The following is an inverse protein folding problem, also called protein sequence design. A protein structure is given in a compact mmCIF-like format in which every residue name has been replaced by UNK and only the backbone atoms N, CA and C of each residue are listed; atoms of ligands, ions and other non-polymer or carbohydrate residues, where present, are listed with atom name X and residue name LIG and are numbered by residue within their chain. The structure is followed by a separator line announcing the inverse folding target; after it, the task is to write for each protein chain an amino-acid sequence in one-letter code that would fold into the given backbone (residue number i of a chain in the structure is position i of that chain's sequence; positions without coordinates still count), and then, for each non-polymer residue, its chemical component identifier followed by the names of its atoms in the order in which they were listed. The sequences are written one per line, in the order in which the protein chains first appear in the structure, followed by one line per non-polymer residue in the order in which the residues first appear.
data_IF_784086614590
#
_entry.id   IF_784086614590
#
_cell.length_a   1.000
_cell.length_b   1.000
_cell.length_c   1.000
_cell.angle_alpha   90.00
_cell.angle_beta   90.00
_cell.angle_gamma   90.00
#
_symmetry.space_group_name_H-M   'P 1'
#
loop_
_entity.id
_entity.type
_entity.pdbx_description
1 polymer ?
#
# COMPACT_ATOMS: atom_id res chain seq x y z
N UNK A 1 -13.90 0.47 20.63
CA UNK A 1 -12.68 -0.42 20.82
C UNK A 1 -12.33 -1.18 19.12
N UNK A 2 -11.24 -0.77 19.26
CA UNK A 2 -10.24 -1.60 17.83
C UNK A 2 -10.82 -2.88 17.47
N UNK A 3 -11.07 -3.27 16.37
CA UNK A 3 -11.53 -4.58 15.79
C UNK A 3 -10.57 -5.75 15.96
N UNK A 4 -9.37 -5.32 16.37
CA UNK A 4 -8.43 -5.94 16.43
C UNK A 4 -7.31 -6.00 17.49
N UNK A 5 -6.26 -6.78 17.90
CA UNK A 5 -6.03 -7.02 18.90
C UNK A 5 -4.57 -6.66 18.64
N UNK A 6 -4.30 -5.60 19.25
CA UNK A 6 -3.10 -4.85 19.21
C UNK A 6 -1.82 -4.94 20.03
N UNK A 7 -0.63 -4.55 20.25
CA UNK A 7 0.59 -4.65 21.31
C UNK A 7 0.23 -4.00 23.07
N UNK A 8 -1.00 -3.48 22.59
CA UNK A 8 -1.69 -2.77 24.05
C UNK A 8 -2.37 -3.95 25.02
N UNK A 9 -2.85 -4.66 24.44
CA UNK A 9 -3.31 -6.32 25.02
C UNK A 9 -2.53 -7.33 24.72
N UNK A 10 -1.48 -7.14 24.56
CA UNK A 10 0.09 -8.41 24.89
C UNK A 10 0.07 -8.38 25.77
N UNK A 11 -0.29 -8.20 27.09
CA UNK A 11 0.37 -8.09 28.26
C UNK A 11 1.87 -8.80 28.88
N UNK A 12 2.09 -9.63 30.39
CA UNK A 12 3.44 -9.71 30.19
C UNK A 12 4.06 -10.55 29.21
N UNK A 13 4.92 -10.30 28.51
CA UNK A 13 6.00 -10.88 27.51
C UNK A 13 7.59 -10.78 28.05
N UNK A 14 7.72 -10.73 29.07
CA UNK A 14 9.17 -10.66 29.65
C UNK A 14 9.69 -12.46 29.45
N UNK A 15 10.87 -12.50 28.50
CA UNK A 15 11.11 -13.83 28.76
C UNK A 15 10.46 -14.71 27.56
N UNK A 16 9.43 -14.25 26.94
CA UNK A 16 8.61 -15.29 26.11
C UNK A 16 9.42 -14.77 24.31
N UNK A 17 8.95 -15.95 23.81
CA UNK A 17 9.43 -15.52 22.20
C UNK A 17 8.46 -15.25 21.39
N UNK A 18 8.53 -14.19 21.15
CA UNK A 18 7.85 -13.57 20.24
C UNK A 18 7.67 -13.67 18.71
N UNK A 19 7.50 -14.25 18.07
CA UNK A 19 7.24 -13.85 16.46
C UNK A 19 7.11 -13.11 15.87
N UNK A 20 7.66 -12.34 15.21
CA UNK A 20 7.04 -10.93 14.44
C UNK A 20 7.61 -11.01 12.60
N UNK A 21 5.74 -11.15 12.45
CA UNK A 21 6.28 -11.24 11.02
C UNK A 21 6.49 -9.63 10.08
N UNK A 22 7.38 -9.17 9.66
CA UNK A 22 8.39 -7.98 9.22
C UNK A 22 8.03 -7.67 7.90
N UNK A 23 7.96 -6.30 7.35
CA UNK A 23 8.06 -6.38 5.62
C UNK A 23 9.83 -6.08 5.56
N UNK A 24 10.69 -6.87 5.21
CA UNK A 24 12.14 -6.52 5.31
C UNK A 24 12.35 -6.60 3.41
N UNK A 25 11.50 -6.63 2.66
CA UNK A 25 11.93 -6.63 1.02
C UNK A 25 12.37 -5.39 0.42
N UNK A 26 13.51 -5.10 0.90
CA UNK A 26 14.04 -3.52 0.69
C UNK A 26 15.39 -4.14 -0.66
N UNK A 27 15.74 -3.13 -1.38
CA UNK A 27 16.40 -2.68 -2.58
C UNK A 27 17.94 -2.93 -2.03
N UNK A 28 18.24 -4.01 -2.08
CA UNK A 28 19.75 -4.58 -2.33
C UNK A 28 20.69 -4.55 -3.27
N UNK A 29 21.75 -3.34 -3.13
CA UNK A 29 22.57 -3.48 -4.32
C UNK A 29 24.47 -3.83 -3.76
N UNK A 30 24.95 -4.79 -4.12
CA UNK A 30 26.45 -5.12 -4.17
C UNK A 30 26.54 -5.91 -2.59
N UNK A 31 25.36 -6.12 -2.38
CA UNK A 31 25.19 -6.92 -0.89
C UNK A 31 24.69 -5.85 0.30
N UNK A 32 24.63 -4.58 0.01
CA UNK A 32 24.08 -3.62 1.17
C UNK A 32 22.73 -3.34 1.07
N UNK A 33 22.03 -2.53 1.75
CA UNK A 33 20.47 -2.66 1.66
C UNK A 33 20.79 -1.12 1.52
N UNK A 34 20.15 -0.50 -0.04
CA UNK A 34 20.40 1.05 -0.34
C UNK A 34 19.02 1.81 0.06
N UNK A 35 17.86 1.34 0.36
CA UNK A 35 16.89 2.06 1.44
C UNK A 35 16.59 1.46 2.49
N UNK A 36 16.48 1.39 3.38
CA UNK A 36 16.38 1.38 4.92
C UNK A 36 14.66 1.93 5.07
N UNK A 37 13.99 2.17 4.69
CA UNK A 37 12.83 2.68 4.81
C UNK A 37 11.63 2.25 5.69
N UNK A 38 11.97 0.95 4.98
CA UNK A 38 10.88 -0.44 5.81
C UNK A 38 11.38 -1.24 6.82
N UNK A 39 12.46 -0.81 7.39
CA UNK A 39 13.12 -1.41 7.97
C UNK A 39 12.85 -0.34 9.35
N UNK A 40 13.36 1.09 9.16
CA UNK A 40 12.68 2.15 9.92
C UNK A 40 11.69 1.80 10.77
N UNK A 41 10.29 1.61 10.10
CA UNK A 41 8.94 1.55 9.68
C UNK A 41 8.73 0.79 10.93
N UNK A 42 9.26 -0.66 11.17
CA UNK A 42 9.11 -1.66 11.91
C UNK A 42 9.87 -1.51 13.34
N UNK A 43 10.81 -0.83 12.93
CA UNK A 43 11.47 -0.36 14.62
C UNK A 43 11.09 -0.27 15.89
N UNK A 44 9.59 0.44 15.72
CA UNK A 44 9.32 0.42 16.35
C UNK A 44 8.41 -0.58 17.36
N UNK A 45 7.60 -1.69 16.23
CA UNK A 45 7.31 -2.53 17.09
C UNK A 45 8.59 -3.07 17.57
N UNK A 46 9.79 -3.55 17.04
CA UNK A 46 10.52 -4.51 17.29
C UNK A 46 11.26 -3.64 18.71
N UNK A 47 11.38 -2.59 19.05
CA UNK A 47 12.17 -1.97 19.97
C UNK A 47 11.44 -1.91 21.20
N UNK A 48 9.76 -1.76 21.24
CA UNK A 48 8.61 -2.14 22.53
C UNK A 48 8.37 -3.35 22.85
N UNK A 49 8.72 -4.42 22.02
CA UNK A 49 8.64 -5.90 22.32
C UNK A 49 10.29 -6.29 23.30
N UNK A 50 11.25 -6.16 22.34
CA UNK A 50 12.43 -6.13 23.59
C UNK A 50 12.57 -5.12 23.97
N UNK A 51 12.63 -4.18 24.49
CA UNK A 51 12.04 -3.30 25.40
C UNK A 51 11.68 -3.93 26.95
N UNK A 52 10.37 -4.66 26.39
CA UNK A 52 9.60 -5.32 27.40
C UNK A 52 9.85 -6.95 27.73
N UNK A 53 11.09 -6.95 27.59
CA UNK A 53 12.01 -8.43 27.92
C UNK A 53 11.70 -9.38 27.12
N UNK A 54 10.67 -9.14 25.88
CA UNK A 54 10.65 -10.59 24.70
C UNK A 54 11.57 -10.64 23.93
N UNK A 55 12.35 -12.14 23.83
CA UNK A 55 12.84 -12.85 23.02
C UNK A 55 11.97 -12.30 21.42
N UNK A 56 12.60 -11.53 20.72
CA UNK A 56 12.24 -11.36 19.46
C UNK A 56 13.07 -11.96 18.45
N UNK A 57 11.84 -12.30 17.35
CA UNK A 57 12.07 -13.62 16.31
C UNK A 57 11.66 -13.15 14.98
N UNK A 58 12.35 -12.66 14.49
CA UNK A 58 11.85 -11.47 12.97
C UNK A 58 11.46 -12.82 11.70
N UNK A 59 10.47 -12.87 11.42
CA UNK A 59 10.27 -13.63 10.29
C UNK A 59 10.02 -12.44 8.98
N UNK A 60 10.55 -12.71 7.94
CA UNK A 60 10.37 -11.95 6.44
C UNK A 60 10.56 -12.98 5.55
N UNK A 61 10.17 -12.19 5.07
CA UNK A 61 10.14 -12.77 2.96
C UNK A 61 11.21 -11.40 2.11
N UNK A 62 11.90 -12.30 1.18
CA UNK A 62 12.97 -11.10 0.30
C UNK A 62 13.00 -11.87 -1.31
N UNK A 63 12.98 -10.90 -1.89
CA UNK A 63 12.47 -11.53 -3.40
C UNK A 63 11.56 -12.65 -3.68
N UNK A 64 11.40 -13.18 -4.60
CA UNK A 64 11.22 -14.48 -5.15
C UNK A 64 11.87 -15.87 -5.82
N UNK A 65 12.42 -16.04 -4.94
CA UNK A 65 13.14 -17.45 -4.92
C UNK A 65 12.76 -18.31 -5.54
N UNK A 66 12.84 -19.20 -6.28
CA UNK A 66 11.98 -20.48 -7.53
C UNK A 66 12.90 -21.80 -7.15
N UNK A 67 14.09 -21.70 -6.33
CA UNK A 67 14.87 -23.27 -6.12
C UNK A 67 15.14 -23.15 -4.72
N UNK A 68 14.82 -22.67 -4.39
CA UNK A 68 14.90 -22.61 -2.55
C UNK A 68 16.20 -21.97 -1.95
N UNK A 69 17.64 -22.07 -1.30
CA UNK A 69 17.91 -21.58 -0.99
C UNK A 69 19.23 -20.35 -1.74
N UNK A 70 19.12 -19.41 -1.94
CA UNK A 70 20.34 -18.75 -2.47
C UNK A 70 20.88 -17.56 -1.82
N UNK A 71 22.48 -17.26 -1.79
CA UNK A 71 22.93 -16.32 -1.49
C UNK A 71 22.33 -15.07 -1.82
N UNK A 72 21.17 -14.82 -2.86
CA UNK A 72 21.25 -13.78 -3.48
C UNK A 72 19.91 -13.08 -2.88
N UNK A 73 19.32 -14.54 -2.26
CA UNK A 73 17.86 -14.14 -1.44
C UNK A 73 17.72 -14.16 0.21
N UNK A 74 19.03 -14.60 0.56
CA UNK A 74 19.03 -14.20 2.17
C UNK A 74 18.85 -13.20 3.11
N UNK A 75 18.62 -13.22 3.65
CA UNK A 75 18.28 -12.00 4.89
C UNK A 75 19.43 -11.79 5.56
N UNK A 76 20.89 -12.52 5.76
CA UNK A 76 21.83 -12.44 6.23
C UNK A 76 22.61 -10.64 5.69
N UNK A 77 22.24 -10.43 4.71
CA UNK A 77 22.58 -8.32 4.60
C UNK A 77 22.09 -7.86 5.14
N UNK A 78 20.31 -8.10 5.16
CA UNK A 78 19.63 -7.46 5.68
C UNK A 78 19.24 -7.01 7.41
N UNK A 79 20.01 -8.43 8.09
CA UNK A 79 19.87 -8.31 9.11
C UNK A 79 21.14 -7.12 10.41
N UNK A 80 22.23 -7.43 9.06
CA UNK A 80 23.35 -6.34 9.11
C UNK A 80 22.43 -4.68 9.48
N UNK A 81 21.62 -4.63 7.99
CA UNK A 81 21.15 -3.08 7.88
C UNK A 81 20.09 -2.76 9.14
N UNK A 82 19.21 -3.90 9.89
CA UNK A 82 18.08 -3.91 10.40
C UNK A 82 18.83 -3.41 12.29
N UNK A 83 20.22 -3.77 12.20
CA UNK A 83 20.83 -3.76 13.28
C UNK A 83 21.60 -2.91 13.48
N UNK A 84 21.97 -2.19 12.32
CA UNK A 84 22.43 -0.28 12.35
C UNK A 84 21.02 0.73 12.73
N UNK A 85 20.10 -0.15 11.98
CA UNK A 85 18.86 1.13 12.16
C UNK A 85 18.67 1.05 13.61
N UNK A 86 18.06 -0.32 14.06
CA UNK A 86 17.92 -0.07 15.72
C UNK A 86 19.18 0.05 16.55
N UNK A 87 20.51 0.06 16.35
CA UNK A 87 21.48 0.45 16.95
C UNK A 87 22.19 -0.01 18.16
N UNK A 88 21.39 -1.43 17.81
CA UNK A 88 21.71 -3.05 18.65
C UNK A 88 22.00 -4.21 17.98
N UNK A 89 22.53 -5.18 18.56
CA UNK A 89 22.74 -6.58 17.91
C UNK A 89 21.52 -7.07 17.40
N UNK A 90 21.37 -7.67 16.13
CA UNK A 90 20.67 -8.48 15.42
C UNK A 90 21.27 -9.33 15.00
N UNK A 91 20.87 -11.02 15.62
CA UNK A 91 21.26 -12.05 15.47
C UNK A 91 20.76 -12.11 14.27
N UNK A 92 21.52 -13.31 13.26
CA UNK A 92 20.89 -14.30 12.24
C UNK A 92 21.08 -15.90 12.47
N UNK A 93 19.88 -16.44 12.29
CA UNK A 93 19.72 -18.46 11.68
C UNK A 93 19.63 -18.08 10.29
N UNK A 94 20.38 -19.08 9.78
CA UNK A 94 20.61 -19.46 8.52
C UNK A 94 19.66 -19.67 7.94
N UNK A 95 18.36 -20.64 8.68
CA UNK A 95 16.98 -21.17 8.22
C UNK A 95 16.08 -20.78 9.49
N UNK A 96 14.83 -20.85 8.49
CA UNK A 96 13.74 -20.60 9.37
C UNK A 96 13.13 -21.41 10.28
N UNK A 97 13.06 -22.45 10.00
CA UNK A 97 12.45 -23.72 10.78
C UNK A 97 13.39 -24.96 11.31
N UNK A 98 13.19 -25.87 11.99
CA UNK A 98 14.31 -27.42 12.65
C UNK A 98 15.12 -26.57 13.34
N UNK A 99 16.32 -27.41 13.35
CA UNK A 99 17.34 -27.27 14.29
C UNK A 99 17.99 -26.16 14.43
N UNK A 100 18.39 -25.88 13.07
CA UNK A 100 18.95 -24.61 13.08
C UNK A 100 18.76 -22.84 13.36
N UNK A 101 17.15 -22.99 13.47
CA UNK A 101 16.71 -22.02 13.67
C UNK A 101 16.19 -21.99 15.44
N UNK A 102 15.77 -23.05 15.68
CA UNK A 102 15.51 -23.95 16.89
C UNK A 102 16.64 -23.71 17.99
N UNK A 103 17.95 -23.77 18.24
CA UNK A 103 19.23 -23.83 18.54
C UNK A 103 19.50 -22.18 18.82
N UNK A 104 19.32 -21.33 17.69
CA UNK A 104 19.42 -19.97 17.39
C UNK A 104 18.20 -19.54 18.81
N UNK A 105 17.12 -19.52 18.39
CA UNK A 105 15.93 -19.12 19.77
C UNK A 105 16.28 -19.37 21.04
N UNK A 106 16.82 -20.70 21.31
CA UNK A 106 16.94 -21.56 22.18
C UNK A 106 18.23 -20.56 23.08
N UNK A 107 19.13 -20.04 22.54
CA UNK A 107 20.33 -19.35 22.47
C UNK A 107 20.61 -17.63 23.12
N UNK A 108 19.19 -17.06 22.94
CA UNK A 108 18.80 -15.84 23.03
C UNK A 108 18.36 -15.58 24.13
N UNK A 109 19.07 -14.08 24.71
CA UNK A 109 18.66 -13.71 26.22
C UNK A 109 17.06 -12.82 26.24
N UNK A 110 17.19 -12.57 27.08
CA UNK A 110 15.69 -11.37 27.26
C UNK A 110 16.10 -10.08 26.76
N UNK A 111 15.10 -9.64 25.80
CA UNK A 111 15.22 -8.55 24.96
C UNK A 111 16.50 -8.75 23.71
N UNK A 112 16.57 -9.33 23.59
CA UNK A 112 17.66 -10.09 22.21
C UNK A 112 16.53 -10.29 21.08
N UNK A 113 17.08 -9.87 19.89
CA UNK A 113 16.72 -9.86 18.74
C UNK A 113 17.87 -10.58 17.86
N UNK A 114 16.72 -11.82 16.75
CA UNK A 114 16.92 -12.36 15.90
C UNK A 114 16.43 -12.31 14.74
N UNK A 115 16.78 -12.64 13.70
CA UNK A 115 16.44 -12.67 12.22
C UNK A 115 16.71 -14.00 11.87
N UNK A 116 15.28 -14.96 11.65
CA UNK A 116 15.20 -15.92 10.72
C UNK A 116 15.75 -15.72 9.37
N UNK A 117 16.31 -16.79 8.42
CA UNK A 117 16.14 -17.27 7.33
C UNK A 117 15.00 -16.87 6.24
N UNK A 118 15.02 -16.46 5.13
CA UNK A 118 14.46 -15.98 4.39
C UNK A 118 12.74 -17.05 4.00
N UNK A 119 11.66 -16.97 4.89
CA UNK A 119 10.32 -17.77 4.51
C UNK A 119 10.29 -18.33 3.14
N UNK A 120 10.31 -17.80 1.92
CA UNK A 120 10.21 -18.31 1.00
C UNK A 120 11.02 -19.13 -0.21
N UNK A 121 12.27 -19.66 1.17
CA UNK A 121 12.86 -20.66 0.51
C UNK A 121 12.32 -22.02 0.74
N UNK A 122 11.12 -21.96 1.43
CA UNK A 122 10.32 -23.21 1.23
C UNK A 122 9.13 -22.94 0.70
N UNK A 123 8.47 -23.26 -0.69
CA UNK A 123 7.07 -23.60 -1.26
C UNK A 123 6.18 -23.52 -0.51
N UNK A 124 6.11 -24.32 0.72
CA UNK A 124 5.07 -24.47 1.73
C UNK A 124 4.35 -23.01 2.13
N UNK A 125 5.03 -21.91 2.24
CA UNK A 125 5.26 -21.12 3.03
C UNK A 125 3.60 -19.95 1.90
N UNK A 126 4.14 -20.00 0.78
CA UNK A 126 2.97 -19.32 0.10
C UNK A 126 1.81 -20.26 -0.30
N UNK A 127 2.04 -21.78 -0.11
CA UNK A 127 0.52 -22.87 0.21
C UNK A 127 -0.11 -22.53 1.49
N UNK A 128 0.38 -21.50 2.29
CA UNK A 128 -0.09 -21.37 3.61
C UNK A 128 -0.36 -23.31 4.42
N UNK A 129 0.44 -24.25 4.03
CA UNK A 129 0.84 -25.35 4.67
C UNK A 129 1.05 -25.48 5.90
N UNK A 130 0.26 -26.50 6.65
CA UNK A 130 -0.20 -26.23 7.71
C UNK A 130 0.96 -26.57 8.50
N UNK A 131 1.49 -27.87 8.21
CA UNK A 131 3.00 -28.44 8.63
C UNK A 131 3.90 -27.76 8.81
N UNK A 132 4.25 -27.01 8.10
CA UNK A 132 5.24 -25.60 7.82
C UNK A 132 4.77 -24.32 8.83
N UNK A 133 3.62 -23.93 8.78
CA UNK A 133 3.15 -23.24 9.77
C UNK A 133 3.25 -23.96 11.14
N UNK A 134 3.39 -25.27 11.53
CA UNK A 134 3.82 -25.16 12.73
C UNK A 134 5.17 -25.61 13.10
N UNK A 135 5.69 -25.68 12.07
CA UNK A 135 7.51 -25.99 12.09
C UNK A 135 7.63 -24.44 12.52
N UNK A 136 7.09 -23.63 12.14
CA UNK A 136 7.56 -21.95 13.01
C UNK A 136 7.18 -21.51 13.86
N UNK A 137 6.01 -21.77 14.03
CA UNK A 137 5.48 -21.85 15.59
C UNK A 137 6.26 -22.49 16.37
N UNK A 138 6.60 -23.33 16.71
CA UNK A 138 7.59 -24.36 17.05
C UNK A 138 8.87 -23.08 17.76
N UNK A 139 9.14 -22.35 17.21
CA UNK A 139 10.03 -21.15 17.62
C UNK A 139 9.14 -19.97 18.45
N UNK A 140 8.11 -20.05 18.76
CA UNK A 140 7.26 -18.51 19.48
C UNK A 140 6.33 -19.42 19.99
N UNK A 141 6.27 -18.18 21.11
CA UNK A 141 4.85 -18.38 22.54
C UNK A 141 3.89 -17.63 21.80
N UNK A 142 4.30 -16.37 21.60
CA UNK A 142 2.95 -15.25 20.93
C UNK A 142 3.71 -14.80 19.36
N UNK A 143 2.59 -14.66 18.50
CA UNK A 143 2.64 -13.99 16.94
C UNK A 143 2.05 -12.38 17.04
N UNK A 144 3.37 -11.96 16.49
CA UNK A 144 2.98 -10.34 16.53
C UNK A 144 2.90 -10.45 14.52
N UNK A 145 2.06 -9.74 14.04
CA UNK A 145 1.71 -9.42 12.25
C UNK A 145 1.98 -8.30 12.43
N UNK A 146 3.19 -7.59 12.13
CA UNK A 146 3.73 -5.93 11.33
C UNK A 146 3.72 -5.99 10.17
N UNK A 147 3.49 -6.45 8.74
CA UNK A 147 3.55 -6.83 7.87
C UNK A 147 2.27 -7.05 7.20
N UNK A 148 1.53 -5.72 6.85
CA UNK A 148 0.38 -5.45 6.23
C UNK A 148 0.27 -5.73 4.86
N UNK A 149 1.53 -5.53 4.33
CA UNK A 149 2.28 -5.18 2.48
C UNK A 149 1.98 -7.20 2.22
N UNK A 150 1.73 -7.77 3.44
CA UNK A 150 2.12 -9.44 2.94
C UNK A 150 0.16 -9.83 3.35
N UNK A 151 -0.11 -9.17 3.67
CA UNK A 151 -1.66 -9.33 4.76
C UNK A 151 -2.63 -9.92 3.72
N UNK A 152 -2.56 -9.18 2.59
CA UNK A 152 -3.58 -9.41 1.40
C UNK A 152 -3.44 -11.03 1.11
N UNK A 153 -2.39 -12.01 1.53
CA UNK A 153 -2.72 -13.37 1.59
C UNK A 153 -2.26 -14.24 2.32
N UNK A 154 -3.06 -15.45 2.56
CA UNK A 154 -2.64 -16.61 3.38
C UNK A 154 -1.63 -17.13 3.28
N UNK A 155 -0.86 -17.08 3.74
CA UNK A 155 0.50 -17.58 3.99
C UNK A 155 1.13 -17.95 5.39
N UNK A 156 1.67 -19.13 5.64
CA UNK A 156 2.54 -19.61 6.57
C UNK A 156 2.81 -18.92 7.44
N UNK A 157 3.25 -17.68 7.29
CA UNK A 157 3.88 -16.67 8.18
C UNK A 157 3.27 -15.80 8.50
N UNK A 158 1.69 -15.81 7.76
CA UNK A 158 0.80 -14.42 8.06
C UNK A 158 -0.13 -15.44 8.58
N UNK A 159 -1.18 -15.86 8.44
CA UNK A 159 -2.56 -16.62 8.31
C UNK A 159 -2.32 -17.47 9.04
N UNK A 160 -1.72 -18.51 8.69
CA UNK A 160 -0.87 -19.74 9.24
C UNK A 160 -0.62 -20.07 10.60
N UNK A 161 0.45 -19.08 11.12
CA UNK A 161 0.73 -18.19 12.46
C UNK A 161 -0.12 -17.76 13.23
N UNK A 162 -1.18 -17.30 12.64
CA UNK A 162 -1.76 -16.33 13.64
C UNK A 162 -3.12 -17.22 14.06
N UNK A 163 -3.06 -18.52 13.32
CA UNK A 163 -4.43 -19.55 14.17
C UNK A 163 -3.72 -20.26 14.88
N UNK A 164 -2.42 -20.49 15.12
CA UNK A 164 -1.76 -21.54 16.01
C UNK A 164 -1.39 -20.99 17.27
N UNK A 165 -0.88 -19.42 17.75
CA UNK A 165 -0.56 -18.57 18.32
C UNK A 165 -1.61 -18.07 18.60
N UNK A 166 -1.52 -17.39 20.26
CA UNK A 166 -1.64 -15.84 20.56
C UNK A 166 -1.32 -14.72 19.50
N UNK A 167 -2.35 -13.98 18.94
CA UNK A 167 -1.68 -12.90 17.87
C UNK A 167 -2.13 -11.51 17.87
N UNK A 168 -1.33 -10.92 17.15
CA UNK A 168 -1.80 -9.41 17.48
C UNK A 168 -1.32 -8.40 16.11
N UNK A 169 -1.43 -7.46 16.28
CA UNK A 169 -0.99 -6.41 15.33
C UNK A 169 0.14 -5.52 15.66
N UNK A 170 1.25 -5.70 15.56
CA UNK A 170 2.58 -4.73 15.36
C UNK A 170 1.67 -2.89 14.94
N UNK A 171 3.09 -2.12 15.33
CA UNK A 171 2.12 -0.52 15.69
C UNK A 171 2.24 -0.08 14.19
N UNK A 172 3.24 -1.00 12.98
CA UNK A 172 3.13 -0.39 11.66
C UNK A 172 1.46 -1.39 11.20
N UNK A 173 1.08 -2.64 11.48
CA UNK A 173 0.47 -2.86 11.17
C UNK A 173 -1.29 -2.02 12.01
N UNK A 174 -1.57 -1.83 13.00
CA UNK A 174 -1.85 -1.16 13.58
C UNK A 174 -2.53 0.49 13.25
N UNK A 175 -1.24 1.25 12.75
CA UNK A 175 -1.50 2.17 11.88
C UNK A 175 -2.05 2.13 10.37
N UNK A 176 -1.68 1.11 10.00
CA UNK A 176 -2.27 1.05 8.36
C UNK A 176 -3.83 0.55 8.90
N UNK A 177 -3.98 -0.43 9.49
CA UNK A 177 -5.24 -0.94 10.03
C UNK A 177 -6.39 0.75 10.33
N UNK A 178 -5.60 1.31 11.48
CA UNK A 178 -6.47 2.86 11.75
C UNK A 178 -6.38 3.56 10.71
N UNK A 179 -5.59 3.92 10.14
CA UNK A 179 -5.62 4.51 8.57
C UNK A 179 -6.63 4.63 7.59
N UNK A 180 -7.02 3.30 7.23
CA UNK A 180 -7.66 2.43 6.49
C UNK A 180 -9.21 2.51 7.22
N UNK A 181 -9.05 2.44 8.63
CA UNK A 181 -10.71 2.19 8.66
C UNK A 181 -11.07 3.95 8.84
N UNK A 182 -10.25 4.97 8.86
CA UNK A 182 -10.56 6.10 8.83
C UNK A 182 -10.75 6.63 7.81
N UNK A 183 -10.37 6.33 6.49
CA UNK A 183 -10.16 6.41 5.49
C UNK A 183 -11.89 5.62 4.57
N UNK A 184 -12.28 4.78 4.87
CA UNK A 184 -13.15 4.03 4.12
C UNK A 184 -14.08 3.17 5.03
N UNK A 185 -13.42 2.86 6.08
CA UNK A 185 -13.88 1.71 6.78
C UNK A 185 -15.08 2.31 7.71
N UNK A 186 -14.71 3.78 8.57
CA UNK A 186 -16.09 4.18 9.24
C UNK A 186 -15.38 6.06 8.75
N UNK A 187 -15.44 6.21 7.84
CA UNK A 187 -14.86 7.81 7.70
C UNK A 187 -15.64 9.18 8.03
N UNK A 188 -15.30 10.17 7.66
CA UNK A 188 -16.05 10.87 8.08
C UNK A 188 -16.23 11.64 6.83
N UNK A 189 -17.63 12.25 6.41
CA UNK A 189 -18.08 12.38 5.31
C UNK A 189 -18.01 13.79 5.19
N UNK A 190 -18.21 14.56 4.23
CA UNK A 190 -17.88 14.14 2.90
C UNK A 190 -16.84 13.17 2.27
N UNK A 191 -16.61 12.17 1.63
CA UNK A 191 -15.57 11.17 1.32
C UNK A 191 -15.18 11.69 -0.25
N UNK A 192 -14.33 12.27 -0.44
CA UNK A 192 -13.66 11.85 -2.24
C UNK A 192 -12.37 11.07 -2.02
N UNK A 193 -12.90 10.35 -3.28
CA UNK A 193 -11.94 9.52 -3.95
C UNK A 193 -11.25 9.96 -4.82
N UNK A 194 -10.19 9.65 -5.06
CA UNK A 194 -9.16 10.34 -6.49
C UNK A 194 -8.43 9.00 -6.60
N UNK A 195 -8.73 8.13 -8.19
CA UNK A 195 -8.61 7.11 -8.60
C UNK A 195 -7.94 7.56 -9.88
N UNK A 196 -6.84 7.47 -10.21
CA UNK A 196 -5.95 7.67 -11.48
C UNK A 196 -5.09 5.91 -11.66
N UNK A 197 -4.41 6.31 -13.07
CA UNK A 197 -3.91 5.06 -13.56
C UNK A 197 -4.43 5.21 -15.22
N UNK A 198 -3.17 3.81 -16.05
CA UNK A 198 -3.29 3.96 -17.27
C UNK A 198 -4.77 3.28 -17.78
N UNK A 199 -5.09 2.63 -17.37
CA UNK A 199 -6.04 1.29 -17.65
C UNK A 199 -7.35 1.24 -16.05
N UNK A 200 -8.42 1.07 -17.32
CA UNK A 200 -9.87 0.58 -16.54
C UNK A 200 -9.78 -0.56 -15.86
N UNK A 201 -9.56 -1.35 -17.07
CA UNK A 201 -9.76 -3.12 -16.42
C UNK A 201 -8.16 -3.76 -15.21
N UNK A 202 -7.95 -2.65 -15.05
CA UNK A 202 -6.60 -2.65 -13.93
C UNK A 202 -7.39 -2.26 -12.78
N UNK A 203 -8.02 -1.78 -12.45
CA UNK A 203 -9.15 -1.36 -11.09
C UNK A 203 -10.62 -1.35 -11.16
N UNK A 204 -11.53 -1.82 -12.27
CA UNK A 204 -12.88 -2.42 -11.86
C UNK A 204 -13.45 -2.69 -10.92
N UNK A 205 -12.62 -3.85 -9.94
CA UNK A 205 -13.27 -3.79 -8.73
C UNK A 205 -13.08 -2.78 -7.54
N UNK A 206 -11.91 -2.20 -7.77
CA UNK A 206 -11.61 -0.48 -7.07
C UNK A 206 -13.01 0.00 -7.43
N UNK A 207 -13.02 0.64 -8.39
CA UNK A 207 -14.20 1.64 -8.85
C UNK A 207 -14.91 0.74 -8.26
N UNK A 208 -15.75 -0.32 -8.73
CA UNK A 208 -17.65 -0.93 -8.42
C UNK A 208 -17.84 -0.93 -6.81
N UNK A 209 -16.25 -0.99 -6.04
CA UNK A 209 -16.40 -1.12 -4.47
C UNK A 209 -16.59 0.25 -3.89
N UNK A 210 -15.41 1.48 -4.55
CA UNK A 210 -16.12 2.89 -3.96
C UNK A 210 -16.67 3.97 -4.40
N UNK A 211 -17.77 3.20 -5.78
CA UNK A 211 -18.86 4.36 -5.76
C UNK A 211 -19.89 4.28 -5.20
N UNK A 212 -19.66 2.57 -4.25
CA UNK A 212 -21.03 2.74 -3.06
C UNK A 212 -20.59 3.49 -1.69
N UNK A 213 -19.09 3.77 -2.18
CA UNK A 213 -18.49 4.05 -0.46
C UNK A 213 -18.22 5.74 -0.35
N UNK A 214 -18.20 6.76 -1.89
CA UNK A 214 -17.66 7.53 -0.90
C UNK A 214 -18.96 8.69 -2.12
N UNK A 215 -18.60 9.89 -1.74
CA UNK A 215 -19.41 10.99 -1.95
C UNK A 215 -19.03 11.84 -3.71
N UNK A 216 -18.08 10.98 -3.74
CA UNK A 216 -17.12 11.90 -5.59
C UNK A 216 -16.26 10.84 -5.66
N UNK A 217 -16.26 10.72 -6.93
CA UNK A 217 -15.11 9.87 -7.15
C UNK A 217 -14.40 10.56 -8.54
N UNK A 218 -13.26 11.10 -8.21
CA UNK A 218 -12.72 11.62 -9.57
C UNK A 218 -12.04 10.14 -9.95
N UNK A 219 -11.63 11.02 -11.22
CA UNK A 219 -11.55 9.51 -12.30
C UNK A 219 -10.00 10.41 -13.35
N UNK A 220 -8.94 9.99 -12.97
CA UNK A 220 -7.74 10.28 -13.46
C UNK A 220 -7.15 9.66 -14.30
N UNK A 221 -5.39 10.06 -14.91
CA UNK A 221 -4.43 9.66 -16.07
C UNK A 221 -5.55 8.68 -17.35
N UNK A 222 -5.08 7.97 -17.91
CA UNK A 222 -5.65 7.42 -19.54
C UNK A 222 -6.89 6.28 -18.88
N UNK A 223 -7.04 5.85 -18.06
CA UNK A 223 -8.54 5.63 -17.21
C UNK A 223 -9.67 6.48 -17.73
N UNK A 224 -9.57 7.73 -17.34
CA UNK A 224 -10.27 8.88 -17.67
C UNK A 224 -10.96 8.73 -19.34
N UNK A 225 -9.64 8.29 -20.14
CA UNK A 225 -10.06 8.80 -21.36
C UNK A 225 -11.42 7.40 -22.19
N UNK A 226 -11.50 6.56 -21.23
CA UNK A 226 -12.50 5.11 -21.17
C UNK A 226 -13.68 5.54 -20.89
N UNK A 227 -13.38 6.59 -19.73
CA UNK A 227 -15.09 6.95 -19.34
C UNK A 227 -15.92 8.38 -20.15
N UNK A 228 -14.90 8.87 -20.56
CA UNK A 228 -14.98 10.12 -21.76
C UNK A 228 -15.00 9.27 -23.68
N UNK A 229 -14.95 8.50 -23.42
CA UNK A 229 -15.62 7.84 -24.77
C UNK A 229 -16.21 6.80 -24.55
N UNK A 230 -16.71 6.54 -23.27
CA UNK A 230 -18.00 5.50 -23.01
C UNK A 230 -19.08 6.87 -23.15
N UNK A 231 -18.92 8.18 -22.74
CA UNK A 231 -20.13 9.34 -23.27
C UNK A 231 -20.10 9.82 -23.89
N UNK A 232 -19.15 9.05 -25.56
CA UNK A 232 -19.34 9.52 -26.84
C UNK A 232 -18.12 10.70 -27.03
N UNK A 233 -17.26 10.73 -26.01
CA UNK A 233 -16.12 12.29 -26.84
C UNK A 233 -15.40 11.22 -27.63
N UNK A 234 -14.70 12.29 -28.21
CA UNK A 234 -13.01 11.31 -29.12
C UNK A 234 -11.76 12.17 -28.38
N UNK A 235 -11.43 10.90 -28.12
CA UNK A 235 -10.11 11.38 -27.16
C UNK A 235 -8.86 11.31 -28.14
N UNK A 236 -9.28 11.07 -28.95
CA UNK A 236 -8.01 11.08 -30.23
C UNK A 236 -7.00 9.91 -29.74
N UNK A 237 -6.00 10.06 -30.29
CA UNK A 237 -5.13 8.61 -29.78
C UNK A 237 -4.62 8.72 -28.72
N UNK A 238 -5.02 9.29 -27.66
CA UNK A 238 -5.29 8.95 -26.28
C UNK A 238 -5.05 7.44 -25.74
N UNK A 239 -4.39 7.04 -25.11
CA UNK A 239 -4.60 5.68 -24.16
C UNK A 239 -6.03 5.51 -24.00
N UNK A 240 -6.89 4.20 -24.49
CA UNK A 240 -8.30 4.15 -23.84
C UNK A 240 -8.48 2.79 -24.48
N UNK A 241 -9.28 2.11 -23.48
CA UNK A 241 -10.03 0.57 -23.69
C UNK A 241 -11.08 1.00 -23.89
N UNK A 242 -11.00 1.03 -25.27
CA UNK A 242 -12.62 1.27 -26.03
C UNK A 242 -13.50 0.17 -25.64
N UNK A 243 -13.06 -1.22 -25.88
CA UNK A 243 -13.95 -2.57 -25.41
C UNK A 243 -14.70 -2.34 -24.23
N UNK A 244 -14.27 -1.60 -22.95
CA UNK A 244 -14.39 -0.84 -22.05
C UNK A 244 -15.81 -0.31 -21.73
N UNK A 245 -16.14 0.13 -22.96
CA UNK A 245 -16.77 1.33 -22.56
C UNK A 245 -18.35 0.85 -22.03
N UNK A 246 -18.74 0.03 -22.30
CA UNK A 246 -19.59 -0.96 -21.37
C UNK A 246 -19.61 -0.77 -20.33
N UNK A 247 -18.41 -1.01 -19.68
CA UNK A 247 -18.05 -1.19 -17.95
C UNK A 247 -18.09 0.10 -17.29
N UNK A 248 -17.32 1.24 -18.14
CA UNK A 248 -17.12 2.51 -17.81
C UNK A 248 -18.71 2.76 -17.68
N UNK A 249 -19.48 2.36 -18.39
CA UNK A 249 -20.72 2.74 -18.43
C UNK A 249 -21.67 2.58 -17.22
N UNK A 250 -21.59 1.02 -17.22
CA UNK A 250 -21.80 0.62 -15.55
C UNK A 250 -21.64 1.33 -14.33
N UNK A 251 -20.21 1.71 -14.40
CA UNK A 251 -19.63 1.96 -13.36
C UNK A 251 -20.20 3.23 -12.96
N UNK A 252 -20.41 4.49 -13.68
CA UNK A 252 -21.44 5.14 -13.71
C UNK A 252 -22.54 5.02 -13.37
N UNK A 253 -23.54 4.42 -13.88
CA UNK A 253 -25.17 3.74 -13.45
C UNK A 253 -24.74 3.47 -12.03
N UNK A 254 -24.29 3.06 -11.28
CA UNK A 254 -24.23 1.96 -10.34
C UNK A 254 -23.64 3.09 -9.29
N UNK A 255 -22.49 4.24 -10.14
CA UNK A 255 -22.42 5.71 -8.91
C UNK A 255 -23.41 6.56 -8.80
N UNK A 256 -24.17 6.10 -10.17
CA UNK A 256 -25.83 7.76 -10.04
C UNK A 256 -27.00 7.00 -9.03
N UNK A 257 -26.70 5.76 -8.76
CA UNK A 257 -27.70 4.83 -7.77
C UNK A 257 -27.45 4.76 -6.73
N UNK A 258 -26.26 5.22 -6.00
CA UNK A 258 -25.06 4.76 -4.83
C UNK A 258 -25.17 6.55 -4.17
N UNK A 259 -25.72 7.39 -5.27
CA UNK A 259 -25.54 9.20 -4.60
C UNK A 259 -24.05 9.39 -5.20
N UNK A 260 -23.35 8.71 -5.89
CA UNK A 260 -21.60 9.29 -6.10
C UNK A 260 -21.52 10.11 -7.22
N UNK A 261 -20.68 11.46 -6.53
CA UNK A 261 -20.40 12.01 -8.35
C UNK A 261 -19.81 11.47 -8.92
N UNK A 262 -19.68 11.22 -10.50
CA UNK A 262 -18.27 10.54 -10.98
C UNK A 262 -17.62 12.45 -11.91
N UNK A 263 -16.70 12.71 -11.37
CA UNK A 263 -15.78 13.86 -11.66
C UNK A 263 -14.87 13.40 -12.74
N UNK A 264 -15.32 14.05 -13.97
CA UNK A 264 -14.17 13.44 -15.05
C UNK A 264 -13.30 14.64 -15.92
N UNK A 265 -12.39 14.49 -16.35
CA UNK A 265 -11.98 15.81 -16.91
C UNK A 265 -12.76 16.99 -18.21
N UNK A 266 -12.70 18.23 -17.83
CA UNK A 266 -13.18 19.00 -18.48
C UNK A 266 -12.57 19.30 -20.01
N UNK A 267 -11.11 19.48 -19.28
CA UNK A 267 -10.09 20.16 -20.19
C UNK A 267 -8.92 19.13 -20.08
N UNK A 268 -7.97 18.90 -21.26
CA UNK A 268 -7.12 18.26 -20.88
C UNK A 268 -5.42 19.01 -21.42
N UNK A 269 -4.43 18.31 -20.90
CA UNK A 269 -2.91 19.04 -21.48
C UNK A 269 -2.73 17.87 -22.42
N UNK A 270 -2.89 18.16 -23.60
CA UNK A 270 -2.61 17.55 -25.22
C UNK A 270 -1.32 17.22 -26.33
N UNK A 271 -0.56 16.48 -26.32
CA UNK A 271 0.51 16.49 -27.02
C UNK A 271 0.42 15.46 -27.95
N UNK A 272 1.41 15.35 -29.25
CA UNK A 272 1.68 14.64 -30.49
C UNK A 272 2.58 13.43 -29.64
N UNK A 273 3.18 13.82 -28.98
CA UNK A 273 3.99 12.66 -28.47
C UNK A 273 4.54 12.63 -27.03
N UNK A 274 4.55 11.04 -26.39
CA UNK A 274 4.62 10.84 -25.14
C UNK A 274 5.94 10.70 -25.03
N UNK A 275 6.41 11.86 -24.29
CA UNK A 275 7.64 12.04 -24.26
C UNK A 275 8.26 13.54 -23.27
N UNK A 276 9.32 13.47 -22.23
CA UNK A 276 9.48 14.66 -21.41
C UNK A 276 9.97 15.85 -22.78
N UNK A 277 9.24 17.22 -21.89
CA UNK A 277 9.49 18.07 -23.19
C UNK A 277 8.62 18.36 -24.35
N UNK A 278 7.79 17.59 -24.41
CA UNK A 278 6.85 17.33 -25.71
C UNK A 278 5.96 18.70 -25.63
N UNK A 279 5.62 19.49 -27.08
CA UNK A 279 5.16 20.63 -27.37
C UNK A 279 3.81 20.19 -26.72
N UNK A 280 2.83 20.73 -25.74
CA UNK A 280 1.70 20.48 -25.41
C UNK A 280 0.56 21.62 -25.50
N UNK A 281 -0.80 22.10 -25.47
CA UNK A 281 -1.44 22.53 -25.68
C UNK A 281 -2.81 21.89 -24.75
N UNK A 282 -3.39 22.68 -23.74
CA UNK A 282 -4.59 22.62 -23.38
C UNK A 282 -5.86 22.93 -23.86
N UNK A 283 -6.85 22.03 -24.14
CA UNK A 283 -7.72 22.24 -24.86
C UNK A 283 -8.78 21.61 -23.77
N UNK A 284 -10.32 22.23 -24.19
CA UNK A 284 -11.39 21.40 -23.90
C UNK A 284 -11.41 19.83 -24.30
N UNK A 285 -11.95 19.16 -23.28
CA UNK A 285 -11.92 17.85 -23.55
C UNK A 285 -13.21 17.35 -24.97
N UNK A 286 -13.70 18.36 -25.50
CA UNK A 286 -14.95 18.37 -26.73
C UNK A 286 -13.87 18.60 -28.18
N UNK A 287 -12.95 18.77 -27.73
CA UNK A 287 -11.75 19.85 -29.09
C UNK A 287 -10.50 18.91 -29.25
N UNK A 288 -10.26 17.86 -28.43
CA UNK A 288 -9.14 16.76 -28.27
C UNK A 288 -8.76 16.49 -29.86
N UNK A 289 -7.93 17.57 -30.51
CA UNK A 289 -7.34 16.70 -31.62
C UNK A 289 -7.21 15.36 -32.34
N UNK A 290 -7.60 14.77 -33.45
CA UNK A 290 -7.53 13.39 -33.46
C UNK A 290 -6.33 12.91 -33.32
N UNK A 291 -4.79 13.80 -33.95
CA UNK A 291 -3.71 12.45 -33.79
C UNK A 291 -3.15 13.33 -32.20
N UNK A 292 -3.99 13.53 -31.36
CA UNK A 292 -3.80 14.18 -30.14
C UNK A 292 -3.60 13.06 -28.89
N UNK A 293 -2.69 13.32 -27.75
CA UNK A 293 -2.85 12.33 -26.50
C UNK A 293 -2.99 13.23 -24.89
N UNK A 294 -4.20 12.70 -24.75
CA UNK A 294 -4.38 13.38 -23.89
C UNK A 294 -3.68 12.70 -22.07
N UNK A 295 -2.37 13.43 -22.26
CA UNK A 295 -1.57 13.25 -20.93
C UNK A 295 -1.81 13.84 -20.06
N UNK A 296 -2.52 14.64 -19.00
CA UNK A 296 -2.57 15.19 -18.15
C UNK A 296 -4.14 16.03 -18.12
N UNK A 297 -4.84 16.24 -16.79
CA UNK A 297 -5.58 16.90 -16.64
C UNK A 297 -5.74 18.48 -17.08
N UNK A 298 -6.54 19.23 -17.44
CA UNK A 298 -6.31 20.56 -17.52
C UNK A 298 -6.70 21.40 -16.20
N UNK A 299 -6.14 22.92 -16.24
CA UNK A 299 -6.13 24.07 -15.13
C UNK A 299 -7.99 23.82 -14.72
N UNK A 300 -8.74 23.82 -15.59
CA UNK A 300 -10.70 23.95 -15.27
C UNK A 300 -10.57 23.03 -14.68
N UNK A 301 -10.14 21.22 -14.78
CA UNK A 301 -10.27 20.21 -14.45
C UNK A 301 -9.57 20.10 -12.59
N UNK A 302 -8.08 20.98 -12.73
CA UNK A 302 -7.91 20.99 -11.03
C UNK A 302 -8.56 21.62 -10.30
N UNK A 303 -8.96 23.15 -11.07
CA UNK A 303 -10.44 23.94 -9.76
C UNK A 303 -11.43 22.90 -9.54
N UNK A 304 -11.68 22.20 -10.34
CA UNK A 304 -12.99 21.78 -9.49
C UNK A 304 -12.39 20.39 -9.02
N UNK A 305 -11.30 19.73 -9.32
CA UNK A 305 -10.47 18.61 -7.76
C UNK A 305 -10.70 19.11 -6.96
N UNK A 306 -9.90 20.40 -6.77
CA UNK A 306 -10.16 21.78 -5.87
C UNK A 306 -11.07 21.70 -5.02
N UNK A 307 -12.27 21.97 -5.87
CA UNK A 307 -13.44 22.42 -5.02
C UNK A 307 -14.00 21.42 -4.37
N UNK A 308 -13.71 19.96 -4.89
CA UNK A 308 -14.15 19.00 -4.45
C UNK A 308 -13.39 18.39 -2.87
N UNK A 309 -12.29 18.69 -2.71
CA UNK A 309 -11.22 18.24 -1.85
C UNK A 309 -11.52 19.38 -0.50
N UNK A 310 -12.05 20.70 -0.86
CA UNK A 310 -12.45 21.62 -0.20
C UNK A 310 -13.34 21.05 0.51
N UNK A 311 -14.30 20.88 -0.02
CA UNK A 311 -15.57 19.99 0.48
C UNK A 311 -15.33 18.53 1.70
N UNK A 312 -14.59 18.30 1.10
CA UNK A 312 -13.93 16.76 1.53
C UNK A 312 -13.40 16.97 2.93
N UNK A 313 -14.08 16.18 4.10
CA UNK A 313 -13.75 15.74 5.54
C UNK A 313 -12.78 14.47 5.00
N UNK A 314 -12.78 13.77 4.36
CA UNK A 314 -12.01 12.50 3.83
C UNK A 314 -11.56 12.25 2.31
N UNK A 315 -10.26 12.14 2.21
CA UNK A 315 -9.89 12.03 1.05
C UNK A 315 -9.14 10.66 0.79
N UNK A 316 -9.20 9.78 -0.09
CA UNK A 316 -8.71 8.81 -0.42
C UNK A 316 -7.98 8.26 -1.56
N UNK A 317 -6.93 8.49 -1.54
CA UNK A 317 -5.72 8.58 -3.38
C UNK A 317 -5.34 7.30 -3.84
N UNK A 318 -5.94 6.90 -4.74
CA UNK A 318 -4.39 5.80 -5.53
C UNK A 318 -4.43 5.85 -6.99
N UNK A 319 -3.87 6.60 -7.14
CA UNK A 319 -2.81 6.82 -9.06
C UNK A 319 -2.99 8.32 -9.27
N UNK A 320 -2.24 9.06 -10.25
CA UNK A 320 -1.85 9.62 -10.94
C UNK A 320 -3.02 10.64 -11.74
N UNK A 321 -3.05 11.76 -11.71
CA UNK A 321 -3.83 12.37 -12.64
C UNK A 321 -3.63 12.18 -14.26
N UNK A 322 -2.45 11.85 -14.80
CA UNK A 322 -1.66 12.24 -15.31
C UNK A 322 -0.16 11.27 -15.88
N UNK A 323 0.56 11.40 -16.46
CA UNK A 323 1.82 10.53 -17.03
C UNK A 323 2.77 11.59 -16.10
N UNK A 324 2.64 11.30 -14.49
CA UNK A 324 3.45 12.44 -14.11
C UNK A 324 5.04 12.14 -13.69
N UNK A 325 5.16 11.43 -14.39
CA UNK A 325 6.83 11.01 -14.99
C UNK A 325 7.31 12.01 -15.57
N UNK A 326 6.66 12.66 -16.60
CA UNK A 326 7.47 13.14 -17.07
C UNK A 326 6.85 14.52 -17.32
N UNK A 327 7.72 15.44 -17.36
CA UNK A 327 7.29 17.10 -17.19
C UNK A 327 6.55 17.12 -18.55
N UNK A 328 6.08 18.44 -19.21
CA UNK A 328 5.17 18.65 -18.02
C UNK A 328 3.56 18.43 -17.60
N UNK A 329 3.57 16.94 -17.80
CA UNK A 329 2.54 16.08 -17.41
C UNK A 329 1.93 15.11 -16.39
N UNK A 330 2.72 16.03 -15.17
CA UNK A 330 2.98 15.81 -14.25
C UNK A 330 2.14 16.99 -12.64
N UNK A 331 1.98 18.13 -13.87
CA UNK A 331 1.27 19.50 -12.98
C UNK A 331 0.12 19.21 -12.49
N UNK A 332 -1.42 18.68 -12.95
CA UNK A 332 -2.26 18.85 -12.31
C UNK A 332 -1.82 17.62 -11.05
N UNK A 333 -1.35 16.47 -11.39
CA UNK A 333 -1.17 15.33 -9.89
C UNK A 333 -0.38 16.56 -8.77
N UNK A 334 0.40 17.23 -9.37
CA UNK A 334 1.12 18.26 -8.18
C UNK A 334 0.59 19.27 -7.26
N UNK A 335 -0.31 19.94 -8.26
CA UNK A 335 -1.35 21.08 -7.88
C UNK A 335 -2.38 20.34 -6.76
N UNK A 336 -3.03 19.17 -7.25
CA UNK A 336 -4.30 18.43 -6.38
C UNK A 336 -2.96 17.76 -4.54
N UNK A 337 -2.16 17.45 -4.95
CA UNK A 337 -1.60 16.95 -3.83
C UNK A 337 -1.42 17.33 -3.06
N UNK A 338 -0.49 19.09 -3.35
CA UNK A 338 -0.08 20.24 -2.80
C UNK A 338 -1.74 21.02 -1.98
N UNK A 339 -2.69 20.82 -2.77
CA UNK A 339 -3.97 21.15 -2.32
C UNK A 339 -4.40 20.66 -1.01
N UNK A 340 -4.49 19.32 -1.31
CA UNK A 340 -4.89 17.87 -0.14
C UNK A 340 -3.55 18.24 1.04
N UNK A 341 -2.54 18.54 0.55
CA UNK A 341 -1.63 18.68 1.86
C UNK A 341 -2.23 19.80 2.95
N UNK A 342 -1.90 20.89 2.17
CA UNK A 342 -2.29 21.86 2.75
C UNK A 342 -3.71 22.05 3.67
N UNK A 343 -4.93 21.17 3.01
CA UNK A 343 -5.91 21.08 3.69
C UNK A 343 -5.70 19.79 4.74
N UNK A 344 -4.83 18.99 5.00
CA UNK A 344 -4.66 18.26 5.70
C UNK A 344 -3.79 19.02 7.06
N UNK A 345 -2.86 19.68 6.98
CA UNK A 345 -2.23 20.50 7.51
C UNK A 345 -2.78 20.91 8.58
N UNK A 346 -4.16 21.66 8.06
CA UNK A 346 -5.35 22.85 8.42
C UNK A 346 -5.70 22.01 9.41
N UNK A 347 -5.92 20.74 9.69
CA UNK A 347 -6.36 19.92 10.33
C UNK A 347 -8.05 19.61 9.49
N UNK A 348 -8.02 19.99 8.19
CA UNK A 348 -9.30 19.86 7.65
C UNK A 348 -9.94 18.92 6.70
N UNK A 349 -8.98 18.16 6.87
CA UNK A 349 -9.00 17.22 5.81
C UNK A 349 -8.20 15.50 6.30
N UNK A 350 -8.90 14.42 6.49
CA UNK A 350 -8.27 13.11 6.44
C UNK A 350 -7.69 13.00 5.05
N UNK A 351 -6.54 12.74 4.99
CA UNK A 351 -5.86 12.20 3.49
C UNK A 351 -5.32 10.66 3.95
N UNK A 352 -5.42 9.65 3.08
CA UNK A 352 -4.94 8.48 3.01
C UNK A 352 -4.92 8.27 1.48
N UNK A 353 -3.67 8.07 1.32
CA UNK A 353 -3.05 7.33 -0.21
C UNK A 353 -2.40 6.61 -0.38
N UNK A 354 -2.59 5.60 -1.16
CA UNK A 354 -1.38 4.37 -1.51
C UNK A 354 -1.52 3.85 -3.18
N UNK A 355 -0.20 2.86 -3.00
CA UNK A 355 -0.33 2.61 -4.00
C UNK A 355 1.13 3.25 -4.90
N UNK A 356 1.66 2.41 -5.54
CA UNK A 356 3.47 2.76 -6.01
C UNK A 356 3.49 3.74 -6.60
N UNK A 357 2.63 4.17 -7.20
CA UNK A 357 2.82 5.67 -8.61
C UNK A 357 2.29 6.36 -7.39
N UNK A 358 1.74 6.54 -6.72
CA UNK A 358 0.53 7.66 -5.93
C UNK A 358 1.89 7.81 -4.64
N UNK A 359 2.48 6.87 -4.09
CA UNK A 359 3.77 7.46 -3.25
C UNK A 359 4.34 7.92 -3.91
N UNK A 360 4.70 7.89 -5.37
CA UNK A 360 5.77 8.13 -5.84
C UNK A 360 5.57 9.81 -6.60
N UNK A 361 3.91 10.36 -7.26
CA UNK A 361 4.20 10.84 -7.31
C UNK A 361 3.67 12.07 -6.03
N UNK A 362 3.47 11.84 -4.64
CA UNK A 362 3.49 12.41 -3.46
C UNK A 362 4.93 12.83 -3.20
N UNK A 363 6.09 12.16 -3.15
CA UNK A 363 7.39 12.44 -3.11
C UNK A 363 7.54 13.04 -4.19
N UNK A 364 7.49 12.91 -5.30
CA UNK A 364 7.78 14.06 -6.37
C UNK A 364 7.52 15.49 -6.02
N UNK A 365 5.86 15.15 -5.83
CA UNK A 365 5.34 16.82 -5.21
C UNK A 365 6.03 17.52 -4.01
N UNK A 366 6.95 16.31 -3.24
CA UNK A 366 7.37 16.99 -1.68
C UNK A 366 6.25 16.58 -0.61
N UNK A 367 4.98 16.21 -0.24
CA UNK A 367 3.74 16.26 0.12
C UNK A 367 4.07 15.31 1.06
N UNK A 368 4.19 14.13 0.64
CA UNK A 368 4.56 12.81 1.25
C UNK A 368 3.80 12.85 2.92
N UNK A 369 4.58 13.38 3.28
CA UNK A 369 4.72 13.27 4.81
C UNK A 369 3.68 14.68 5.69
N UNK A 370 3.02 15.20 4.52
CA UNK A 370 1.63 16.02 5.13
C UNK A 370 0.47 15.63 4.61
N UNK A 371 0.32 14.25 4.36
CA UNK A 371 -0.96 13.22 4.15
C UNK A 371 -0.88 12.89 5.84
N UNK A 372 -2.03 12.39 5.95
CA UNK A 372 -2.71 11.87 7.33
C UNK A 372 -2.24 10.40 7.07
N UNK A 373 -1.86 10.04 6.14
CA UNK A 373 -1.36 8.34 6.05
C UNK A 373 -0.99 8.03 4.89
N UNK A 374 0.13 7.72 4.56
CA UNK A 374 0.32 7.19 3.08
C UNK A 374 1.46 5.94 3.56
N UNK A 375 0.26 4.87 2.81
CA UNK A 375 0.28 3.05 2.62
C UNK A 375 1.70 2.77 1.26
N UNK A 376 2.54 2.19 1.95
CA UNK A 376 3.48 2.09 1.31
C UNK A 376 3.49 -0.01 0.85
N UNK A 377 1.95 -0.40 1.06
CA UNK A 377 1.75 -1.87 1.11
C UNK A 377 1.65 -1.65 -0.58
N UNK A 378 1.23 -1.45 -1.00
CA UNK A 378 0.86 -1.73 -2.62
C UNK A 378 0.33 -2.33 -2.46
N UNK A 379 0.01 -3.78 -3.08
CA UNK A 379 -1.01 -4.58 -3.41
C UNK A 379 -2.40 -5.05 -2.19
N UNK A 380 -1.88 -5.19 -1.25
CA UNK A 380 -2.65 -4.82 0.45
C UNK A 380 -3.75 -3.97 0.44
N UNK A 381 -3.28 -2.68 0.03
CA UNK A 381 -3.99 -1.61 0.13
C UNK A 381 -4.88 -1.32 -1.06
N UNK A 382 -4.46 -1.72 -2.11
CA UNK A 382 -5.58 -1.96 -3.36
C UNK A 382 -6.52 -2.71 -3.01
N UNK A 383 -6.24 -4.07 -2.96
CA UNK A 383 -7.13 -5.29 -2.11
C UNK A 383 -7.89 -4.57 -1.20
N UNK A 384 -7.63 -3.90 -0.40
CA UNK A 384 -8.80 -3.54 0.41
C UNK A 384 -9.41 -2.31 0.44
N UNK A 385 -9.33 -2.01 -0.67
CA UNK A 385 -9.83 -0.49 -1.05
C UNK A 385 -10.79 -0.57 -2.18
N UNK A 386 -10.44 -2.38 -2.80
CA UNK A 386 -11.79 -3.10 -3.99
C UNK A 386 -12.82 -3.89 -2.56
N UNK A 387 -12.64 -4.08 -1.33
CA UNK A 387 -13.13 -4.30 -0.33
C UNK A 387 -12.75 -6.14 0.19
N UNK A 388 -11.94 -6.63 -0.67
CA UNK A 388 -11.19 -7.83 -0.77
C UNK A 388 -10.95 -7.83 0.54
N UNK A 389 -11.17 -9.63 1.36
CA UNK A 389 -10.88 -9.58 2.56
C UNK A 389 -9.21 -9.93 2.81
N UNK A 390 -8.88 -9.76 3.78
CA UNK A 390 -7.14 -9.81 4.04
C UNK A 390 -7.31 -10.82 4.68
N UNK A 391 -6.55 -11.65 4.89
CA UNK A 391 -6.20 -12.96 5.66
C UNK A 391 -5.40 -12.89 6.48
N UNK A 392 -4.43 -12.01 6.27
CA UNK A 392 -3.24 -11.69 7.19
C UNK A 392 -4.07 -11.05 8.49
N UNK A 393 -5.02 -9.58 8.24
CA UNK A 393 -5.73 -9.15 8.99
C UNK A 393 -7.00 -9.73 9.62
N UNK A 394 -7.67 -10.57 9.12
CA UNK A 394 -9.03 -11.00 9.44
C UNK A 394 -8.74 -12.25 10.49
N UNK A 395 -7.80 -12.54 10.64
CA UNK A 395 -7.22 -13.69 11.73
C UNK A 395 -6.67 -12.57 13.02
N UNK A 396 -6.86 -11.60 13.02
CA UNK A 396 -6.04 -10.70 14.18
C UNK A 396 -7.38 -10.16 14.59
N UNK A 397 -8.65 -10.20 14.29
CA UNK A 397 -10.09 -9.71 14.67
C UNK A 397 -9.91 -10.05 16.06
N UNK A 398 -11.25 -9.44 17.21
CA UNK A 398 -11.31 -9.79 17.79
C UNK A 398 -12.60 -11.18 18.05
#
# INVERSE_FOLDING_TARGET
MAAFKTLDDIGNISGKRVLVRVDLNVPVADGKVTDATRIERIAPTIAELSGKGAKVILLAHFGRPKDGPSAEFSLEPIARATAEVLGRPVGFASDCVGDTAGSAVAAMDKGDVLLLENTRFYKAEEKNDPAFAEQLAANGDIFVNDAFSAAHRAHASTEGLARLLPSFAGRTMQAELEALEKGLGNPVRPVVAIVGGAKVSTKIDLLMNLVKKVDALVIGGGMANTFLAARGTDVGKSLCEHDLAPTAKQIMIEAAEAGCAIILPVDGVVAKQFKAGAACETVAISDVPADGMILDVGAKTVTTIGEWIDRAATLVWNGPLGAFEIEPFDHATVAAAKHAAARTKAGKLVSVAGGGDTVAALNHAGVADDFTYVSTAGGAFLEWMEGKPLPGVDVLKR
#
